data_IF_422095016537
#
_entry.id   IF_422095016537
#
_cell.length_a   1.000
_cell.length_b   1.000
_cell.length_c   1.000
_cell.angle_alpha   90.00
_cell.angle_beta   90.00
_cell.angle_gamma   90.00
#
_symmetry.space_group_name_H-M   'P 1'
#
loop_
_entity.id
_entity.type
_entity.pdbx_description
1 polymer ?
#
# COMPACT_ATOMS: atom_id res chain seq x y z
N UNK A 1 -7.51 -24.39 -9.20
CA UNK A 1 -6.45 -23.72 -8.93
C UNK A 1 -6.26 -22.69 -7.57
N UNK A 2 -7.81 -21.81 -6.97
CA UNK A 2 -7.39 -20.99 -5.56
C UNK A 2 -7.43 -21.72 -4.61
N UNK A 3 -7.90 -22.96 -4.48
CA UNK A 3 -7.54 -24.33 -3.29
C UNK A 3 -6.19 -24.62 -2.87
N UNK A 4 -4.98 -24.32 -4.17
CA UNK A 4 -3.98 -24.51 -4.27
C UNK A 4 -2.84 -22.97 -3.67
N UNK A 5 -3.73 -22.40 -4.21
CA UNK A 5 -3.05 -20.62 -3.88
C UNK A 5 -3.15 -20.51 -1.97
N UNK A 6 -4.66 -21.03 -2.24
CA UNK A 6 -4.98 -20.28 -0.42
C UNK A 6 -4.10 -21.21 0.59
N UNK A 7 -4.35 -22.24 0.01
CA UNK A 7 -3.15 -23.78 0.91
C UNK A 7 -1.66 -22.96 0.87
N UNK A 8 -1.24 -22.87 -0.69
CA UNK A 8 0.60 -22.40 -0.41
C UNK A 8 0.10 -20.92 0.23
N UNK A 9 -0.69 -20.09 0.19
CA UNK A 9 -0.94 -18.53 1.22
C UNK A 9 -0.87 -19.40 2.79
N UNK A 10 -1.39 -19.83 3.27
CA UNK A 10 -1.46 -20.29 4.71
C UNK A 10 -0.49 -21.12 5.16
N UNK A 11 0.53 -21.78 3.95
CA UNK A 11 1.44 -22.39 4.81
C UNK A 11 3.00 -21.60 5.09
N UNK A 12 2.98 -20.72 3.69
CA UNK A 12 3.73 -19.63 3.95
C UNK A 12 3.67 -18.83 5.34
N UNK A 13 2.34 -18.48 5.43
CA UNK A 13 2.04 -17.60 6.15
C UNK A 13 2.48 -18.35 8.08
N UNK A 14 2.22 -19.40 8.02
CA UNK A 14 2.77 -20.04 9.33
C UNK A 14 4.13 -20.20 9.05
N UNK A 15 4.82 -19.89 8.57
CA UNK A 15 6.50 -20.32 8.42
C UNK A 15 6.78 -18.54 8.99
N UNK A 16 6.16 -17.75 8.39
CA UNK A 16 6.11 -16.08 8.74
C UNK A 16 5.71 -15.96 10.25
N UNK A 17 4.73 -16.58 10.48
CA UNK A 17 3.91 -16.28 12.18
C UNK A 17 5.32 -17.12 13.36
N UNK A 18 5.49 -17.78 12.88
CA UNK A 18 6.75 -18.87 13.89
C UNK A 18 8.40 -17.79 13.60
N UNK A 19 8.38 -17.56 12.53
CA UNK A 19 9.87 -16.96 12.62
C UNK A 19 9.78 -15.31 13.24
N UNK A 20 8.35 -14.87 13.23
CA UNK A 20 8.40 -13.28 14.18
C UNK A 20 7.84 -13.66 15.76
N UNK A 21 7.18 -15.02 15.84
CA UNK A 21 7.55 -15.37 17.03
C UNK A 21 9.21 -15.94 17.69
N UNK A 22 9.31 -16.38 16.93
CA UNK A 22 10.85 -16.84 17.51
C UNK A 22 11.77 -15.14 17.71
N UNK A 23 11.42 -14.58 16.74
CA UNK A 23 12.11 -13.24 16.79
C UNK A 23 11.30 -11.91 18.44
N UNK A 24 10.62 -12.86 19.46
CA UNK A 24 9.56 -12.27 19.99
C UNK A 24 8.27 -11.01 19.92
N UNK A 25 8.24 -10.86 17.91
CA UNK A 25 7.36 -10.33 18.01
C UNK A 25 6.53 -11.18 17.43
N UNK A 26 4.88 -10.50 18.48
CA UNK A 26 3.52 -11.28 18.03
C UNK A 26 2.28 -10.00 17.50
N UNK A 27 1.57 -10.44 16.25
CA UNK A 27 0.98 -9.57 15.92
C UNK A 27 -0.34 -10.18 15.89
N UNK A 28 -1.20 -9.05 16.89
CA UNK A 28 -2.24 -9.50 17.11
C UNK A 28 -3.76 -9.28 15.64
N UNK A 29 -3.43 -9.03 14.58
CA UNK A 29 -4.26 -8.80 13.11
C UNK A 29 -3.22 -8.93 12.02
N UNK A 30 -3.24 -10.07 10.85
CA UNK A 30 -2.37 -10.18 9.67
C UNK A 30 -3.99 -9.94 9.05
N UNK A 31 -3.91 -8.72 8.17
CA UNK A 31 -4.75 -8.46 7.13
C UNK A 31 -4.73 -8.78 5.98
N UNK A 32 -5.79 -9.47 5.12
CA UNK A 32 -5.15 -10.10 3.88
C UNK A 32 -5.56 -9.00 2.98
N UNK A 33 -5.01 -8.21 2.09
CA UNK A 33 -5.73 -7.43 1.09
C UNK A 33 -6.86 -7.67 0.06
N UNK A 34 -6.36 -9.19 -0.07
CA UNK A 34 -7.82 -9.82 -0.64
C UNK A 34 -9.11 -9.64 -0.38
N UNK A 35 -9.53 -10.00 0.88
CA UNK A 35 -10.14 -9.51 2.17
C UNK A 35 -10.80 -8.54 1.73
N UNK A 36 -10.03 -7.22 2.18
CA UNK A 36 -10.63 -6.08 1.97
C UNK A 36 -11.29 -5.81 0.83
N UNK A 37 -10.63 -6.75 -0.91
CA UNK A 37 -11.39 -6.58 -2.30
C UNK A 37 -12.41 -7.27 -2.02
N UNK A 38 -13.10 -8.50 -1.36
CA UNK A 38 -13.55 -9.44 -1.56
C UNK A 38 -14.98 -8.54 -0.50
N UNK A 39 -14.27 -8.28 0.47
CA UNK A 39 -15.45 -7.33 1.43
C UNK A 39 -16.27 -6.19 0.76
N UNK A 40 -16.15 -5.77 -0.16
CA UNK A 40 -16.18 -4.40 -0.98
C UNK A 40 -15.65 -3.22 -0.18
N UNK A 41 -14.60 -3.48 0.60
CA UNK A 41 -14.65 -2.18 1.34
C UNK A 41 -13.49 -1.20 0.62
N UNK A 42 -12.93 -1.64 -0.10
CA UNK A 42 -12.36 -1.07 -1.01
C UNK A 42 -13.16 -0.07 -1.71
N UNK A 43 -14.65 -0.03 -2.26
CA UNK A 43 -15.72 0.32 -3.09
C UNK A 43 -16.31 0.85 -1.92
N UNK A 44 -16.71 0.97 -0.41
CA UNK A 44 -16.72 1.76 0.38
C UNK A 44 -15.78 2.99 0.22
N UNK A 45 -14.53 2.90 0.64
CA UNK A 45 -13.67 3.89 0.39
C UNK A 45 -13.45 4.87 -0.57
N UNK A 46 -13.58 4.14 -1.57
CA UNK A 46 -13.66 5.15 -2.56
C UNK A 46 -15.45 5.48 -3.01
N UNK A 47 -16.16 5.21 -2.22
CA UNK A 47 -17.31 6.12 -2.40
C UNK A 47 -17.14 6.91 -1.32
N UNK A 48 -16.78 7.10 -0.33
CA UNK A 48 -16.38 7.92 0.26
C UNK A 48 -14.93 9.16 0.26
N UNK A 49 -14.32 8.66 -0.79
CA UNK A 49 -13.73 9.44 -1.44
C UNK A 49 -14.58 10.75 -2.20
N UNK A 50 -15.20 9.99 -2.89
CA UNK A 50 -16.29 10.37 -4.07
C UNK A 50 -17.23 11.59 -3.30
N UNK A 51 -17.47 11.45 -2.47
CA UNK A 51 -18.86 11.72 -1.65
C UNK A 51 -18.13 13.13 -1.09
N UNK A 52 -16.91 12.89 -0.65
CA UNK A 52 -16.13 14.21 -0.20
C UNK A 52 -15.43 15.11 -1.11
N UNK A 53 -15.80 14.66 -2.03
CA UNK A 53 -15.43 15.57 -3.46
C UNK A 53 -13.70 15.62 -3.54
N UNK A 54 -13.20 14.13 -3.22
CA UNK A 54 -11.34 14.02 -3.35
C UNK A 54 -10.96 13.62 -4.80
N UNK A 55 -11.91 13.05 -5.76
CA UNK A 55 -11.64 12.28 -6.94
C UNK A 55 -12.00 13.13 -8.06
N UNK A 56 -11.34 13.21 -9.29
CA UNK A 56 -11.70 13.75 -10.20
C UNK A 56 -11.48 12.59 -11.57
N UNK A 57 -11.64 12.59 -12.51
CA UNK A 57 -11.87 12.17 -13.93
C UNK A 57 -10.25 12.83 -14.73
N UNK A 58 -9.32 12.23 -15.02
CA UNK A 58 -7.80 13.17 -15.74
C UNK A 58 -7.23 12.60 -16.50
N UNK A 59 -6.06 13.12 -17.17
CA UNK A 59 -5.05 12.45 -17.56
C UNK A 59 -3.54 12.47 -17.04
N UNK A 60 -3.12 11.22 -16.83
CA UNK A 60 -1.26 11.96 -16.41
C UNK A 60 -0.67 11.82 -17.54
N UNK A 61 0.63 12.38 -16.99
CA UNK A 61 1.79 12.36 -17.75
C UNK A 61 2.32 11.20 -17.73
N UNK A 62 2.98 10.71 -19.25
CA UNK A 62 4.00 9.76 -19.27
C UNK A 62 4.85 9.97 -18.18
N UNK A 63 5.15 8.66 -17.86
CA UNK A 63 6.20 7.87 -16.71
C UNK A 63 7.75 8.21 -17.07
N UNK A 64 8.44 8.70 -16.28
CA UNK A 64 9.47 9.44 -16.53
C UNK A 64 10.83 8.53 -16.75
N UNK A 65 10.78 8.97 -18.11
CA UNK A 65 11.78 7.88 -19.17
C UNK A 65 11.20 7.07 -20.35
N UNK A 66 9.75 6.88 -20.52
CA UNK A 66 8.96 6.47 -21.40
C UNK A 66 8.92 7.44 -22.68
N UNK A 67 9.31 6.80 -23.84
CA UNK A 67 9.09 7.70 -24.99
C UNK A 67 7.89 7.89 -25.29
N UNK A 68 7.42 9.41 -25.63
CA UNK A 68 6.15 10.19 -25.90
C UNK A 68 5.43 9.88 -27.09
N UNK A 69 6.03 8.55 -27.92
CA UNK A 69 5.20 8.47 -28.52
C UNK A 69 4.52 7.07 -28.81
N UNK A 70 5.41 6.58 -27.64
CA UNK A 70 4.61 4.96 -26.96
C UNK A 70 2.89 4.93 -26.20
N UNK A 71 2.66 6.55 -25.37
CA UNK A 71 1.98 6.28 -24.71
C UNK A 71 0.78 7.39 -25.31
N UNK A 72 -0.05 6.53 -25.17
CA UNK A 72 -1.71 6.84 -25.31
C UNK A 72 -2.27 7.34 -23.74
N UNK A 73 -3.03 8.80 -23.65
CA UNK A 73 -3.22 9.52 -23.28
C UNK A 73 -4.94 8.97 -22.53
N UNK A 74 -4.94 8.19 -21.80
CA UNK A 74 -6.04 7.37 -20.72
C UNK A 74 -6.61 8.35 -19.87
N UNK A 75 -7.80 8.23 -19.94
CA UNK A 75 -8.97 8.62 -19.00
C UNK A 75 -8.51 7.85 -17.54
N UNK A 76 -7.86 8.27 -16.45
CA UNK A 76 -8.16 7.79 -14.84
C UNK A 76 -8.97 8.60 -13.82
N UNK A 77 -9.17 7.92 -12.93
CA UNK A 77 -9.60 8.16 -11.94
C UNK A 77 -8.54 8.45 -10.86
N UNK A 78 -8.56 10.20 -10.28
CA UNK A 78 -6.94 10.72 -9.66
C UNK A 78 -8.28 10.78 -8.38
N UNK A 79 -6.75 10.60 -7.17
CA UNK A 79 -7.20 11.36 -5.81
C UNK A 79 -6.37 12.83 -5.82
N UNK A 80 -7.50 13.73 -5.28
CA UNK A 80 -6.58 14.74 -5.20
C UNK A 80 -5.37 14.91 -3.84
N UNK A 81 -4.70 14.20 -3.69
CA UNK A 81 -3.46 14.02 -3.04
C UNK A 81 -2.55 15.69 -2.82
N UNK A 82 -1.96 16.12 -3.72
CA UNK A 82 -1.79 17.95 -3.68
C UNK A 82 -2.47 18.43 -2.46
N UNK A 83 -3.29 18.32 -2.65
CA UNK A 83 -4.07 18.76 -1.19
C UNK A 83 -4.25 18.50 0.21
N UNK A 84 -3.64 17.51 0.11
CA UNK A 84 -2.96 17.07 1.66
C UNK A 84 -1.41 16.95 1.62
N UNK A 85 -0.79 17.68 0.77
CA UNK A 85 0.88 17.51 0.76
C UNK A 85 1.39 16.53 -0.03
N UNK A 86 0.90 15.51 -0.70
CA UNK A 86 1.57 15.04 -1.31
C UNK A 86 2.29 16.14 -2.54
N UNK A 87 3.18 15.35 -3.64
CA UNK A 87 3.81 16.29 -4.80
C UNK A 87 2.83 16.58 -6.16
N UNK A 88 2.08 15.01 -6.04
CA UNK A 88 1.28 15.70 -7.63
C UNK A 88 -0.05 14.60 -6.94
N UNK A 89 -0.85 14.59 -7.92
CA UNK A 89 -2.61 13.92 -7.53
C UNK A 89 -2.31 12.63 -8.23
N UNK A 90 -2.73 11.23 -7.67
CA UNK A 90 -2.44 10.40 -7.80
C UNK A 90 -3.74 9.79 -8.42
N UNK A 91 -3.16 8.34 -9.47
CA UNK A 91 -4.39 7.26 -9.94
C UNK A 91 -4.42 6.60 -8.70
N UNK A 92 -6.27 6.19 -9.01
CA UNK A 92 -6.40 5.20 -8.25
C UNK A 92 -7.22 4.19 -8.68
N UNK A 93 -7.70 4.29 -9.92
CA UNK A 93 -8.59 3.87 -10.51
C UNK A 93 -8.14 4.04 -12.17
N UNK A 94 -7.81 3.07 -12.32
CA UNK A 94 -7.21 3.07 -14.26
C UNK A 94 -8.26 3.08 -14.99
N UNK A 95 -8.03 3.44 -16.27
CA UNK A 95 -9.16 3.43 -17.49
C UNK A 95 -10.04 2.55 -17.54
N UNK A 96 -9.45 1.26 -18.03
CA UNK A 96 -10.24 -0.23 -17.32
C UNK A 96 -10.75 -0.87 -16.29
N UNK A 97 -11.12 0.52 -15.73
CA UNK A 97 -11.69 0.58 -14.45
C UNK A 97 -10.66 -0.51 -13.23
N UNK A 98 -9.82 -1.26 -13.46
CA UNK A 98 -8.52 -1.98 -12.00
C UNK A 98 -8.33 -0.98 -11.54
N UNK A 99 -8.06 -1.38 -10.22
CA UNK A 99 -7.35 -0.13 -8.99
C UNK A 99 -5.85 -0.29 -9.53
N UNK A 100 -5.51 1.04 -8.97
CA UNK A 100 -3.93 0.70 -8.60
C UNK A 100 -3.59 0.64 -7.34
N UNK A 101 -2.50 -0.39 -6.66
CA UNK A 101 -1.89 -0.54 -5.45
C UNK A 101 -2.60 0.33 -4.70
N UNK A 102 -2.60 1.61 -5.10
CA UNK A 102 -2.30 2.68 -4.05
C UNK A 102 -4.18 2.40 -3.16
N UNK A 103 -5.03 2.70 -4.12
CA UNK A 103 -6.69 2.81 -3.47
C UNK A 103 -7.23 1.51 -2.38
N UNK A 104 -6.27 -0.22 -2.80
CA UNK A 104 -6.42 -0.91 -1.09
C UNK A 104 -5.86 -0.43 0.07
N UNK A 105 -4.38 0.47 -0.67
CA UNK A 105 -3.46 0.88 0.76
C UNK A 105 -4.14 2.07 1.35
N UNK A 106 -5.33 2.84 1.17
CA UNK A 106 -6.22 3.89 1.14
C UNK A 106 -7.44 3.16 1.99
N UNK A 107 -7.94 2.14 1.52
CA UNK A 107 -9.16 0.94 2.22
C UNK A 107 -8.39 0.51 3.50
N UNK A 108 -7.23 0.16 3.22
CA UNK A 108 -6.98 -0.60 4.88
C UNK A 108 -6.49 0.48 5.78
N UNK A 109 -5.83 2.01 5.33
CA UNK A 109 -5.16 2.91 6.48
C UNK A 109 -6.64 3.41 7.12
N UNK A 110 -7.80 3.53 6.22
CA UNK A 110 -9.19 3.51 6.85
C UNK A 110 -10.03 2.78 7.73
N UNK A 111 -9.53 1.56 7.64
CA UNK A 111 -10.25 0.39 7.90
C UNK A 111 -9.31 0.40 9.43
N UNK A 112 -8.30 0.68 9.54
CA UNK A 112 -7.58 1.20 10.97
C UNK A 112 -7.85 2.12 12.09
N UNK A 113 -8.47 3.15 10.88
CA UNK A 113 -8.95 4.43 11.45
C UNK A 113 -10.27 3.39 12.23
N UNK A 114 -11.13 3.00 11.04
CA UNK A 114 -12.43 2.48 12.01
C UNK A 114 -12.28 1.61 13.17
N UNK A 115 -10.95 1.19 13.12
CA UNK A 115 -10.88 0.37 14.60
C UNK A 115 -10.22 0.94 15.61
N UNK A 116 -10.63 2.35 15.33
CA UNK A 116 -10.36 3.25 16.45
C UNK A 116 -8.63 3.53 16.52
N UNK A 117 -7.76 3.34 15.57
CA UNK A 117 -6.79 3.64 15.59
C UNK A 117 -6.47 5.51 15.07
N UNK A 118 -6.19 5.95 15.75
CA UNK A 118 -5.84 7.35 15.63
C UNK A 118 -4.53 7.59 15.02
N UNK A 119 -3.66 7.29 15.96
CA UNK A 119 -2.52 7.11 15.44
C UNK A 119 -1.81 5.94 15.30
N UNK A 120 -0.75 6.02 13.63
CA UNK A 120 -0.54 4.89 13.30
C UNK A 120 0.97 4.98 12.67
N UNK A 121 1.78 3.66 13.35
CA UNK A 121 2.84 3.82 12.52
C UNK A 121 3.46 2.67 11.63
N UNK A 122 3.76 3.07 10.16
CA UNK A 122 4.26 2.09 9.32
C UNK A 122 5.50 1.78 8.99
N UNK A 123 5.99 0.52 9.52
CA UNK A 123 7.01 0.08 8.60
C UNK A 123 7.54 -0.01 7.20
N UNK A 124 8.57 1.06 6.30
CA UNK A 124 8.26 0.70 5.32
C UNK A 124 10.19 0.60 5.43
N UNK A 125 10.62 -0.24 3.95
CA UNK A 125 11.78 -0.52 3.00
C UNK A 125 12.32 1.05 2.54
N UNK A 126 13.17 1.08 2.66
CA UNK A 126 13.81 2.36 2.20
C UNK A 126 13.86 3.14 0.95
N UNK A 127 13.64 1.66 0.36
CA UNK A 127 13.34 1.53 -1.17
C UNK A 127 11.54 2.17 -1.66
N UNK A 128 10.73 2.30 -0.43
CA UNK A 128 9.49 2.73 -0.67
C UNK A 128 9.45 4.17 -0.18
N UNK A 129 10.55 5.06 0.04
CA UNK A 129 10.89 6.71 0.56
C UNK A 129 9.65 7.36 -0.35
N UNK A 130 9.55 7.04 -2.04
CA UNK A 130 8.84 7.78 -2.49
C UNK A 130 7.25 7.43 -2.19
N UNK A 131 6.75 6.86 -1.31
CA UNK A 131 5.41 6.31 -1.27
C UNK A 131 4.91 7.20 0.15
N UNK A 132 6.14 7.65 1.37
CA UNK A 132 5.66 8.58 2.36
C UNK A 132 4.77 9.34 1.83
N UNK A 133 5.35 10.49 0.87
CA UNK A 133 4.26 11.65 0.95
C UNK A 133 2.82 11.20 0.54
N UNK A 134 2.32 10.40 -0.22
CA UNK A 134 1.14 9.90 -0.80
C UNK A 134 0.32 9.27 0.08
N UNK A 135 0.79 7.96 1.20
CA UNK A 135 0.30 7.88 2.32
C UNK A 135 -0.40 8.16 3.49
N UNK A 136 0.30 9.60 3.59
CA UNK A 136 0.48 10.59 4.38
C UNK A 136 -0.75 11.50 4.16
N UNK A 137 -0.89 11.95 2.49
CA UNK A 137 -1.77 12.55 2.44
C UNK A 137 -3.04 11.75 2.23
N UNK A 138 -3.28 10.57 1.46
CA UNK A 138 -4.21 9.83 1.93
C UNK A 138 -5.12 9.43 3.69
N UNK A 139 -4.15 9.40 4.48
CA UNK A 139 -4.72 9.23 5.79
C UNK A 139 -5.26 10.71 5.96
N UNK A 140 -4.67 11.33 6.01
CA UNK A 140 -5.06 12.71 6.06
C UNK A 140 -6.19 13.16 5.43
N UNK A 141 -6.78 13.16 3.91
CA UNK A 141 -8.02 13.45 3.52
C UNK A 141 -9.13 12.35 3.85
N UNK A 142 -8.53 10.81 3.87
CA UNK A 142 -9.79 10.15 4.41
C UNK A 142 -10.45 9.85 5.76
N UNK A 143 -9.58 10.48 6.90
CA UNK A 143 -9.84 10.92 8.22
C UNK A 143 -10.33 11.90 8.61
N UNK A 144 -10.49 13.14 7.49
CA UNK A 144 -10.83 14.35 7.72
C UNK A 144 -9.57 14.87 8.64
N UNK A 145 -8.51 14.66 8.75
CA UNK A 145 -7.19 15.15 9.64
C UNK A 145 -7.84 14.14 11.03
N UNK A 146 -8.18 13.77 11.15
CA UNK A 146 -8.78 13.19 12.51
C UNK A 146 -7.21 11.78 13.12
N UNK A 147 -6.70 11.28 12.00
CA UNK A 147 -5.73 10.35 12.06
C UNK A 147 -4.40 11.00 11.48
N UNK A 148 -3.09 10.12 12.62
CA UNK A 148 -1.61 10.54 12.31
C UNK A 148 -1.15 9.40 11.65
N UNK A 149 -0.72 9.49 10.69
CA UNK A 149 0.22 8.86 10.14
C UNK A 149 1.82 8.62 10.06
N UNK A 150 2.50 8.50 10.85
CA UNK A 150 3.96 8.09 11.03
C UNK A 150 4.58 7.40 10.50
N UNK A 151 5.77 7.60 9.60
CA UNK A 151 6.31 6.14 8.73
C UNK A 151 8.05 6.00 9.02
N UNK A 152 8.17 4.87 9.79
CA UNK A 152 9.66 4.61 9.64
C UNK A 152 9.89 3.90 8.70
N UNK A 153 11.18 3.99 8.16
CA UNK A 153 12.31 3.69 7.04
C UNK A 153 13.16 2.98 7.91
N UNK A 154 12.99 1.58 7.15
CA UNK A 154 14.24 0.66 7.40
C UNK A 154 15.14 0.52 6.34
N UNK A 155 16.66 0.63 6.55
CA UNK A 155 17.76 0.04 5.46
C UNK A 155 17.42 -1.40 5.31
N UNK A 156 17.82 -1.87 3.90
CA UNK A 156 18.47 -2.70 3.70
C UNK A 156 19.28 -3.67 4.86
N UNK A 157 18.84 -4.83 5.43
CA UNK A 157 19.71 -5.95 6.28
C UNK A 157 20.89 -6.36 5.74
N UNK A 158 22.02 -6.80 5.92
CA UNK A 158 23.17 -7.29 5.51
C UNK A 158 23.58 -8.30 6.57
N UNK A 159 23.31 -9.60 5.70
CA UNK A 159 23.83 -10.92 6.59
C UNK A 159 25.33 -10.92 6.35
N UNK A 160 26.09 -11.34 7.45
CA UNK A 160 27.29 -11.18 7.27
C UNK A 160 27.76 -12.74 8.26
N UNK A 161 28.82 -13.70 7.54
CA UNK A 161 29.51 -14.94 8.04
C UNK A 161 30.89 -14.91 7.90
N UNK A 162 31.50 -14.72 9.23
CA UNK A 162 32.87 -14.40 9.85
C UNK A 162 32.87 -13.41 8.74
N UNK A 163 32.70 -12.45 8.66
CA UNK A 163 33.23 -10.36 7.79
C UNK A 163 32.61 -10.86 6.50
N UNK A 164 32.16 -11.69 5.71
CA UNK A 164 31.93 -11.64 4.37
C UNK A 164 30.62 -11.44 4.07
N UNK A 165 29.85 -10.78 3.48
CA UNK A 165 28.72 -10.45 2.98
C UNK A 165 28.19 -11.71 2.56
N UNK A 166 26.43 -12.65 3.08
CA UNK A 166 25.81 -13.59 2.71
C UNK A 166 24.70 -13.16 1.45
N UNK A 167 24.93 -13.63 0.54
CA UNK A 167 23.64 -13.44 -0.66
C UNK A 167 23.20 -14.20 0.08
N UNK A 168 21.55 -13.42 0.11
CA UNK A 168 20.36 -14.54 0.21
C UNK A 168 19.84 -15.07 -1.12
N UNK A 169 20.09 -16.10 -1.31
CA UNK A 169 19.32 -16.46 -2.49
C UNK A 169 18.52 -16.88 -2.40
N UNK A 170 16.53 -16.37 -3.22
CA UNK A 170 15.63 -17.59 -3.33
C UNK A 170 15.54 -19.01 -3.31
N UNK A 171 16.40 -19.08 -3.74
CA UNK A 171 16.77 -20.37 -4.29
C UNK A 171 17.05 -21.30 -2.98
N UNK A 172 17.72 -20.88 -1.94
CA UNK A 172 17.93 -21.49 -0.48
C UNK A 172 17.48 -21.12 0.98
N UNK A 173 16.13 -21.14 0.43
CA UNK A 173 14.88 -20.62 1.64
C UNK A 173 14.20 -21.71 0.78
#
# INVERSE_FOLDING_TARGET
LEVFKEEAINSVMDIIKKDLDDLGINHDVFTSENSLLKSGYVDKTFSSLKKKNLLYEGKTQPPKGSKKNDWVQENHILFKSKKFGDDEDRVIRKHDGQWTYFMPDIAYHFNKYERGFSKMVNIFGADHSGYIARMKAAVKAITNDKANLEIKTCQLVRLSRAGKPVKLSLIHI
#
